data_IF_135233715218
#
_entry.id   IF_135233715218
#
_cell.length_a   1.000
_cell.length_b   1.000
_cell.length_c   1.000
_cell.angle_alpha   90.00
_cell.angle_beta   90.00
_cell.angle_gamma   90.00
#
_symmetry.space_group_name_H-M   'P 1'
#
loop_
_entity.id
_entity.type
_entity.pdbx_description
1 polymer ?
#
# COMPACT_ATOMS: atom_id res chain seq x y z
N UNK A 1 16.45 17.91 30.61
CA UNK A 1 15.39 17.54 30.64
C UNK A 1 15.69 16.47 29.54
N UNK A 2 15.43 15.42 29.84
CA UNK A 2 15.46 14.13 28.39
C UNK A 2 14.20 14.02 27.82
N UNK A 3 14.04 14.46 26.75
CA UNK A 3 13.07 14.40 26.27
C UNK A 3 12.81 13.00 25.04
N UNK A 4 12.35 12.54 26.48
CA UNK A 4 11.94 10.80 26.15
C UNK A 4 10.65 11.03 24.87
N UNK A 5 10.70 10.61 24.21
CA UNK A 5 9.87 10.62 22.49
C UNK A 5 8.12 10.18 23.66
N UNK A 6 7.49 10.77 23.11
CA UNK A 6 5.78 10.83 23.44
C UNK A 6 5.24 9.11 23.06
N UNK A 7 6.17 8.88 22.01
CA UNK A 7 5.75 7.72 21.16
C UNK A 7 6.56 7.12 21.70
N UNK A 8 7.88 6.70 22.21
CA UNK A 8 8.48 5.92 23.10
C UNK A 8 7.98 5.83 24.41
N UNK A 9 7.61 6.67 25.42
CA UNK A 9 6.33 6.45 26.46
C UNK A 9 5.35 6.09 26.59
N UNK A 10 4.27 6.30 25.67
CA UNK A 10 2.88 5.38 25.04
C UNK A 10 3.75 4.07 24.95
N UNK A 11 4.45 3.35 24.64
CA UNK A 11 5.16 1.64 24.16
C UNK A 11 5.78 1.53 25.68
N UNK A 12 6.12 1.95 26.40
CA UNK A 12 6.80 1.75 27.39
C UNK A 12 5.85 1.58 28.54
N UNK A 13 5.26 2.47 28.55
CA UNK A 13 3.56 2.16 29.36
C UNK A 13 3.03 1.20 29.27
N UNK A 14 2.62 0.92 27.59
CA UNK A 14 2.16 -0.38 27.29
C UNK A 14 2.00 -1.49 27.94
N UNK A 15 1.18 -2.75 28.16
CA UNK A 15 1.54 -4.21 27.57
C UNK A 15 2.56 -4.59 27.38
N UNK A 16 3.40 -5.42 27.72
CA UNK A 16 4.69 -5.53 27.00
C UNK A 16 4.38 -7.26 26.28
N UNK A 17 3.73 -7.08 25.23
CA UNK A 17 2.18 -8.11 24.24
C UNK A 17 3.63 -8.28 22.94
N UNK A 18 3.43 -9.35 22.69
CA UNK A 18 4.10 -9.71 21.53
C UNK A 18 3.32 -9.01 20.28
N UNK A 19 1.95 -8.55 20.50
CA UNK A 19 1.24 -7.81 19.65
C UNK A 19 0.83 -6.53 20.13
N UNK A 20 1.01 -5.41 19.47
CA UNK A 20 0.25 -3.97 19.79
C UNK A 20 -0.45 -4.07 19.95
N UNK A 21 -0.62 -3.08 21.42
CA UNK A 21 -2.45 -2.99 22.12
C UNK A 21 -3.19 -2.91 21.57
N UNK A 22 -3.54 -2.23 20.28
CA UNK A 22 -4.60 -2.60 19.71
C UNK A 22 -4.79 -3.47 18.87
N UNK A 23 -4.51 -4.55 18.89
CA UNK A 23 -5.34 -6.24 18.74
C UNK A 23 -5.64 -6.73 20.01
N UNK A 24 -5.90 -6.50 21.00
CA UNK A 24 -6.58 -6.78 22.20
C UNK A 24 -6.10 -8.13 22.53
N UNK A 25 -5.30 -9.19 22.44
CA UNK A 25 -4.34 -10.16 23.17
C UNK A 25 -4.98 -11.16 21.49
N UNK A 26 -5.79 -10.95 20.06
CA UNK A 26 -5.84 -11.41 19.29
C UNK A 26 -4.35 -11.71 18.08
N UNK A 27 -3.64 -12.40 18.70
CA UNK A 27 -2.15 -12.88 17.88
C UNK A 27 -3.09 -13.06 16.52
N UNK A 28 -3.77 -14.09 16.29
CA UNK A 28 -3.84 -14.51 14.19
C UNK A 28 -4.17 -13.03 13.37
N UNK A 29 -5.03 -11.84 14.35
CA UNK A 29 -5.29 -10.70 13.84
C UNK A 29 -4.09 -9.73 13.44
N UNK A 30 -2.68 -10.30 13.94
CA UNK A 30 -1.42 -9.72 13.50
C UNK A 30 -0.86 -10.35 12.73
N UNK A 31 -1.12 -11.69 12.40
CA UNK A 31 -0.54 -12.05 11.22
C UNK A 31 -1.47 -11.88 10.78
N UNK A 32 -2.41 -11.74 10.66
CA UNK A 32 -3.61 -11.25 8.78
C UNK A 32 -3.23 -9.85 8.81
N UNK A 33 -3.09 -9.16 9.16
CA UNK A 33 -2.76 -7.40 8.98
C UNK A 33 -1.22 -7.55 8.63
N UNK A 34 -0.03 -8.03 9.32
CA UNK A 34 0.98 -8.11 8.98
C UNK A 34 1.21 -8.64 7.26
N UNK A 35 0.48 -9.75 7.05
CA UNK A 35 0.85 -10.47 5.98
C UNK A 35 -0.48 -9.36 4.46
N UNK A 36 -1.15 -8.75 4.75
CA UNK A 36 -1.97 -8.18 3.90
C UNK A 36 -1.66 -6.90 3.94
N UNK A 37 -1.06 -6.53 4.73
CA UNK A 37 -0.46 -5.05 4.59
C UNK A 37 0.90 -5.28 3.83
N UNK A 38 1.89 -6.35 4.10
CA UNK A 38 2.82 -6.73 3.55
C UNK A 38 2.34 -6.72 1.60
N UNK A 39 1.59 -7.70 1.38
CA UNK A 39 1.16 -7.94 -0.21
C UNK A 39 0.52 -7.05 -0.29
N UNK A 40 -0.30 -6.09 0.32
CA UNK A 40 -0.56 -4.29 -0.61
C UNK A 40 0.53 -3.58 -0.86
N UNK A 41 1.57 -3.66 0.24
CA UNK A 41 2.64 -3.07 -0.52
C UNK A 41 3.79 -3.42 -1.47
N UNK A 42 3.95 -4.61 -1.67
CA UNK A 42 4.24 -5.33 -2.86
C UNK A 42 3.70 -5.43 -3.86
N UNK A 43 2.21 -5.63 -3.93
CA UNK A 43 1.18 -5.67 -5.00
C UNK A 43 1.39 -4.47 -5.48
N UNK A 44 0.92 -2.96 -5.01
CA UNK A 44 1.19 -1.90 -5.51
C UNK A 44 3.07 -1.61 -6.14
N UNK A 45 3.33 -2.13 -5.50
CA UNK A 45 4.88 -1.97 -6.17
C UNK A 45 5.28 -2.59 -7.46
N UNK A 46 4.39 -3.19 -7.77
CA UNK A 46 4.60 -4.56 -8.67
C UNK A 46 3.81 -3.54 -10.00
N UNK A 47 2.38 -2.95 -9.67
CA UNK A 47 1.85 -2.07 -9.71
C UNK A 47 2.21 -0.70 -10.75
N UNK A 48 3.41 -0.34 -9.84
CA UNK A 48 3.74 1.02 -10.05
C UNK A 48 5.03 0.51 -10.93
N UNK A 49 5.81 -0.28 -10.97
CA UNK A 49 6.57 -1.04 -11.97
C UNK A 49 5.74 -1.00 -13.28
N UNK A 50 5.40 -1.90 -13.47
CA UNK A 50 4.42 -2.05 -14.68
C UNK A 50 3.88 -0.68 -14.97
N UNK A 51 3.09 0.05 -14.50
CA UNK A 51 2.92 1.81 -14.98
C UNK A 51 3.72 2.54 -15.40
N UNK A 52 5.01 2.21 -14.67
CA UNK A 52 5.97 3.29 -15.33
C UNK A 52 7.02 2.83 -16.11
N UNK A 53 6.87 1.11 -16.45
CA UNK A 53 7.81 0.61 -17.39
C UNK A 53 6.45 0.90 -18.79
N UNK A 54 5.49 1.00 -18.71
CA UNK A 54 4.22 0.74 -20.00
C UNK A 54 4.51 2.60 -20.29
N UNK A 55 4.91 3.91 -19.24
CA UNK A 55 4.90 4.64 -19.66
C UNK A 55 6.57 5.18 -20.41
N UNK A 56 6.86 4.54 -19.76
CA UNK A 56 8.43 4.10 -20.27
C UNK A 56 8.49 4.33 -22.07
N UNK A 57 8.15 3.31 -21.96
CA UNK A 57 7.85 2.24 -23.59
C UNK A 57 6.80 3.04 -24.66
N UNK A 58 5.88 3.57 -24.53
CA UNK A 58 4.90 4.51 -24.94
C UNK A 58 4.88 6.08 -24.72
N UNK A 59 6.03 6.40 -24.15
CA UNK A 59 6.40 7.90 -24.07
C UNK A 59 6.83 8.84 -24.99
N UNK A 60 6.85 8.01 -26.55
CA UNK A 60 6.69 9.00 -27.97
C UNK A 60 5.09 8.72 -27.99
N UNK A 61 4.48 7.90 -28.05
CA UNK A 61 3.23 7.69 -28.49
C UNK A 61 2.01 8.33 -27.92
N UNK A 62 2.18 9.16 -26.16
CA UNK A 62 1.61 9.46 -25.52
C UNK A 62 1.49 11.23 -26.11
N UNK A 63 0.56 11.24 -26.66
CA UNK A 63 0.57 13.12 -27.10
C UNK A 63 -0.51 13.51 -25.88
N UNK A 64 0.35 14.65 -25.29
CA UNK A 64 -0.33 15.44 -24.61
C UNK A 64 -0.99 14.61 -23.01
N UNK A 65 -2.13 14.60 -22.63
CA UNK A 65 -3.16 14.48 -21.49
C UNK A 65 -4.42 13.80 -22.51
N UNK A 66 -3.52 12.48 -23.39
CA UNK A 66 -4.30 11.45 -23.96
C UNK A 66 -5.11 10.73 -22.67
N UNK A 67 -6.16 10.00 -23.17
CA UNK A 67 -6.87 9.19 -21.89
C UNK A 67 -6.15 8.31 -21.30
N UNK A 68 -5.44 7.29 -22.18
CA UNK A 68 -4.28 6.38 -21.88
C UNK A 68 -3.25 7.21 -20.45
N UNK A 69 -2.92 8.51 -20.75
CA UNK A 69 -2.02 9.03 -20.08
C UNK A 69 -2.65 9.34 -18.53
N UNK A 70 -3.75 9.93 -18.75
CA UNK A 70 -4.61 10.21 -17.34
C UNK A 70 -4.95 8.73 -16.60
N UNK A 71 -5.62 8.28 -17.31
CA UNK A 71 -5.80 6.73 -16.72
C UNK A 71 -4.41 6.14 -16.04
N UNK A 72 -3.26 6.20 -16.87
CA UNK A 72 -1.78 5.60 -16.10
C UNK A 72 -1.78 6.54 -14.36
N UNK A 73 -1.83 7.95 -15.08
CA UNK A 73 -1.65 8.86 -13.82
C UNK A 73 -2.27 8.40 -12.34
N UNK A 74 -3.82 8.46 -12.77
CA UNK A 74 -4.58 8.24 -11.70
C UNK A 74 -4.01 6.87 -11.23
N UNK A 75 -3.73 5.98 -11.99
CA UNK A 75 -3.68 4.42 -11.56
C UNK A 75 -1.93 4.33 -10.99
N UNK A 76 -0.72 5.23 -11.08
CA UNK A 76 -0.08 5.79 -10.40
C UNK A 76 -0.33 6.25 -8.88
N UNK A 77 -1.04 6.68 -8.96
CA UNK A 77 -1.11 7.64 -7.64
C UNK A 77 -1.87 6.66 -6.51
N UNK A 78 -3.16 5.88 -7.13
CA UNK A 78 -3.40 5.09 -6.10
C UNK A 78 -2.65 4.04 -6.08
N UNK A 79 -1.94 3.00 -6.48
CA UNK A 79 -0.63 2.63 -6.13
C UNK A 79 0.03 2.87 -5.26
N UNK A 80 0.45 4.34 -5.76
CA UNK A 80 1.23 4.80 -4.88
C UNK A 80 0.63 5.00 -3.57
N UNK A 81 -0.47 5.60 -3.30
CA UNK A 81 -1.03 5.64 -1.96
C UNK A 81 -0.97 4.51 -1.35
N UNK A 82 -1.77 3.37 -1.95
CA UNK A 82 -2.07 2.03 -1.49
C UNK A 82 -0.26 1.89 -1.14
N UNK A 83 0.66 1.65 -1.99
CA UNK A 83 2.18 0.62 -1.10
C UNK A 83 2.60 1.89 -0.01
N UNK A 84 2.79 3.08 -0.03
CA UNK A 84 3.00 3.53 1.46
C UNK A 84 1.69 4.04 2.26
N UNK A 85 0.80 3.61 2.16
CA UNK A 85 -0.26 3.65 3.64
C UNK A 85 0.11 1.98 3.96
N UNK A 86 0.40 0.46 3.15
CA UNK A 86 0.20 -0.13 3.26
C UNK A 86 1.54 -0.94 4.11
N UNK A 87 2.95 -0.19 3.04
CA UNK A 87 4.12 -0.36 3.25
C UNK A 87 4.74 0.59 5.05
N UNK A 88 3.83 1.44 5.42
CA UNK A 88 4.17 1.85 6.81
C UNK A 88 3.72 1.00 7.84
N UNK A 89 2.01 0.75 7.56
CA UNK A 89 1.86 -0.20 8.33
C UNK A 89 2.39 -1.30 8.32
N UNK A 90 3.18 -2.34 7.78
CA UNK A 90 3.43 -3.57 7.33
C UNK A 90 4.94 -3.45 8.13
N UNK A 91 5.73 -2.19 7.92
CA UNK A 91 7.37 -2.11 8.84
C UNK A 91 6.86 -1.81 10.23
N UNK A 92 5.73 -0.87 10.33
CA UNK A 92 5.20 -0.91 12.13
C UNK A 92 5.03 -2.37 12.87
N UNK A 93 4.12 -3.35 11.96
CA UNK A 93 4.11 -4.56 12.76
C UNK A 93 5.26 -5.38 12.72
N UNK A 94 6.02 -5.55 11.30
CA UNK A 94 7.08 -5.92 11.02
C UNK A 94 8.60 -5.31 12.49
N UNK A 95 8.15 -4.32 13.07
CA UNK A 95 9.47 -3.61 13.51
C UNK A 95 8.81 -3.55 14.75
N UNK A 96 7.42 -4.59 15.14
CA UNK A 96 7.56 -4.16 16.98
C UNK A 96 8.08 -4.94 18.00
N UNK A 97 8.51 -4.05 18.29
CA UNK A 97 9.42 -4.46 19.77
C UNK A 97 8.83 -4.11 21.29
N UNK A 98 8.15 -4.92 21.99
CA UNK A 98 7.95 -4.01 23.26
C UNK A 98 9.25 -3.50 24.37
N UNK A 99 10.10 -4.31 24.29
CA UNK A 99 11.53 -4.11 24.72
C UNK A 99 12.24 -2.86 24.16
N UNK A 100 12.21 -2.31 22.73
CA UNK A 100 12.83 -1.73 22.57
C UNK A 100 12.02 -0.44 22.11
N UNK A 101 11.35 0.56 22.89
CA UNK A 101 10.06 1.41 22.86
C UNK A 101 10.79 2.00 22.00
N UNK A 102 12.02 2.55 21.89
CA UNK A 102 12.25 3.71 21.22
C UNK A 102 12.46 2.90 19.73
N UNK A 103 12.69 1.87 19.00
CA UNK A 103 12.79 1.85 18.04
C UNK A 103 11.45 1.08 17.07
N UNK A 104 10.34 1.08 17.98
CA UNK A 104 8.96 0.73 17.73
C UNK A 104 8.40 2.25 17.41
N UNK A 105 9.11 3.38 18.47
CA UNK A 105 8.41 5.07 18.34
C UNK A 105 8.71 5.39 16.89
N UNK A 106 10.03 4.94 16.34
CA UNK A 106 10.20 5.66 15.48
C UNK A 106 9.37 4.85 14.16
N UNK A 107 9.34 3.64 13.95
CA UNK A 107 8.31 3.26 12.92
C UNK A 107 7.00 3.86 13.11
N UNK A 108 6.79 3.54 14.75
CA UNK A 108 5.00 4.78 14.04
C UNK A 108 5.05 6.02 14.07
N UNK A 109 6.12 6.42 14.32
CA UNK A 109 6.22 8.07 13.58
C UNK A 109 6.61 8.30 12.56
N UNK A 110 7.15 7.40 11.53
CA UNK A 110 7.44 7.53 10.04
C UNK A 110 5.99 6.99 9.69
N UNK A 111 5.04 6.35 10.12
CA UNK A 111 3.75 6.19 9.73
C UNK A 111 2.98 6.80 9.74
N UNK A 112 2.72 8.02 10.96
CA UNK A 112 1.96 9.18 11.09
C UNK A 112 2.35 10.36 10.15
N UNK A 113 4.43 10.16 9.77
CA UNK A 113 4.53 11.17 8.72
C UNK A 113 4.32 10.74 7.34
N UNK A 114 3.95 9.65 7.05
CA UNK A 114 3.58 8.79 5.57
C UNK A 114 2.40 8.95 5.73
N UNK A 115 1.32 8.82 6.81
CA UNK A 115 -0.33 8.92 6.50
C UNK A 115 -0.69 10.00 5.64
N UNK A 116 -0.65 11.39 5.89
CA UNK A 116 -1.07 12.48 5.06
C UNK A 116 -0.18 11.93 3.78
N UNK A 117 0.36 11.70 2.87
CA UNK A 117 0.84 11.79 1.75
C UNK A 117 0.15 10.91 1.29
N UNK A 118 0.47 9.43 1.75
CA UNK A 118 -0.46 8.06 1.52
C UNK A 118 -1.94 9.09 0.85
N UNK A 119 -2.71 9.61 1.62
CA UNK A 119 -4.02 10.15 1.47
C UNK A 119 -3.77 11.31 0.38
N UNK A 120 -3.09 11.83 0.11
CA UNK A 120 -3.00 13.32 -0.76
C UNK A 120 -3.04 12.05 -2.11
N UNK A 121 -2.51 11.03 -1.99
CA UNK A 121 -2.14 10.05 -3.18
C UNK A 121 -3.30 9.89 -3.61
N UNK A 122 -3.94 8.90 -2.55
CA UNK A 122 -5.72 8.17 -2.88
C UNK A 122 -6.45 9.52 -3.31
N UNK A 123 -6.48 10.53 -2.07
CA UNK A 123 -7.31 11.39 -2.54
C UNK A 123 -7.47 12.39 -4.26
N UNK A 124 -6.29 12.70 -4.52
CA UNK A 124 -5.66 12.89 -5.74
C UNK A 124 -6.42 12.27 -7.09
N UNK A 125 -5.85 10.94 -6.90
CA UNK A 125 -6.30 9.69 -7.62
C UNK A 125 -7.59 10.16 -8.23
N UNK A 126 -8.97 10.30 -7.15
CA UNK A 126 -9.87 9.92 -6.83
C UNK A 126 -10.65 11.32 -7.91
N UNK A 127 -9.76 12.29 -7.08
CA UNK A 127 -10.13 13.85 -7.68
C UNK A 127 -9.98 13.99 -9.45
N UNK A 128 -8.96 12.85 -10.15
CA UNK A 128 -8.81 12.71 -11.09
C UNK A 128 -9.37 12.04 -11.60
N UNK A 129 -9.99 11.51 -11.36
CA UNK A 129 -10.55 9.64 -11.64
C UNK A 129 -12.04 10.57 -11.70
N UNK A 130 -12.71 11.11 -10.88
CA UNK A 130 -14.15 12.05 -11.46
C UNK A 130 -13.63 13.28 -12.20
N UNK A 131 -12.71 13.62 -12.61
CA UNK A 131 -12.88 14.73 -13.55
C UNK A 131 -12.39 14.00 -14.40
N UNK A 132 -12.06 13.03 -15.20
CA UNK A 132 -12.00 11.88 -15.89
C UNK A 132 -12.86 11.50 -16.67
N UNK A 133 -14.25 11.11 -15.73
CA UNK A 133 -15.13 10.64 -15.77
C UNK A 133 -16.17 11.02 -17.45
N UNK A 134 -16.33 12.44 -17.67
CA UNK A 134 -17.45 12.88 -18.39
C UNK A 134 -16.64 12.81 -19.79
N UNK A 135 -15.29 12.66 -20.00
CA UNK A 135 -14.77 13.03 -21.32
C UNK A 135 -14.43 11.34 -21.93
N UNK A 136 -14.26 10.85 -20.62
CA UNK A 136 -14.08 9.21 -21.03
C UNK A 136 -15.06 8.01 -21.28
N UNK A 137 -16.40 8.03 -20.61
CA UNK A 137 -17.91 7.75 -20.89
C UNK A 137 -18.23 8.59 -22.34
N UNK A 138 -18.43 9.77 -22.69
CA UNK A 138 -18.12 10.03 -23.78
C UNK A 138 -17.63 8.98 -25.29
N UNK A 139 -16.20 9.13 -24.95
CA UNK A 139 -15.31 8.31 -25.73
C UNK A 139 -15.93 6.79 -25.66
N UNK A 140 -15.97 6.30 -24.93
CA UNK A 140 -16.10 4.69 -24.46
C UNK A 140 -18.24 4.44 -25.01
N UNK A 141 -18.92 5.45 -25.30
CA UNK A 141 -19.90 5.56 -25.83
C UNK A 141 -20.21 5.31 -27.05
N UNK A 142 -19.13 6.24 -27.67
CA UNK A 142 -19.02 6.77 -29.08
C UNK A 142 -18.18 4.86 -29.65
N UNK A 143 -17.46 4.47 -29.40
CA UNK A 143 -16.56 3.26 -29.43
C UNK A 143 -16.23 2.59 -28.24
N UNK A 144 -17.71 1.71 -28.52
CA UNK A 144 -17.39 0.31 -27.34
C UNK A 144 -16.39 -0.62 -27.13
N UNK A 145 -14.81 -0.36 -26.32
CA UNK A 145 -13.72 -1.22 -26.13
C UNK A 145 -14.78 -2.53 -25.44
N UNK A 146 -14.09 -3.58 -26.00
CA UNK A 146 -14.38 -4.74 -25.70
C UNK A 146 -13.26 -4.97 -24.11
N UNK A 147 -13.89 -4.83 -23.15
CA UNK A 147 -12.86 -5.18 -22.07
C UNK A 147 -11.56 -7.05 -22.10
N UNK A 148 -11.18 -6.88 -22.62
CA UNK A 148 -10.61 -8.05 -22.08
C UNK A 148 -10.25 -8.59 -21.26
N UNK A 149 -10.86 -8.27 -19.93
CA UNK A 149 -9.85 -8.74 -18.13
C UNK A 149 -9.33 -9.71 -17.99
N UNK A 150 -9.62 -10.95 -18.82
CA UNK A 150 -8.80 -12.22 -18.53
C UNK A 150 -7.22 -12.12 -19.10
N UNK A 151 -6.74 -10.74 -20.19
CA UNK A 151 -6.13 -10.84 -20.56
C UNK A 151 -4.77 -10.58 -19.48
N UNK A 152 -5.11 -9.75 -18.32
CA UNK A 152 -4.16 -9.58 -17.25
C UNK A 152 -4.75 -10.73 -16.15
N UNK A 153 -5.11 -11.88 -16.57
CA UNK A 153 -5.22 -13.10 -15.32
C UNK A 153 -3.65 -13.24 -14.88
N UNK A 154 -2.66 -13.94 -15.86
CA UNK A 154 -1.73 -13.84 -15.33
C UNK A 154 -0.88 -13.10 -14.95
N UNK A 155 -0.75 -11.86 -14.41
CA UNK A 155 -0.06 -10.74 -13.63
C UNK A 155 -0.78 -10.95 -12.11
N UNK A 156 -2.35 -10.75 -12.66
CA UNK A 156 -3.28 -11.01 -11.15
C UNK A 156 -2.68 -12.30 -10.14
N UNK A 157 -2.34 -13.60 -11.12
CA UNK A 157 -2.06 -15.03 -10.46
C UNK A 157 -0.47 -14.59 -9.92
N UNK A 158 0.25 -14.06 -10.17
CA UNK A 158 1.74 -13.89 -9.54
C UNK A 158 1.69 -12.89 -8.90
N UNK A 159 0.39 -12.00 -8.61
CA UNK A 159 0.53 -10.33 -7.61
C UNK A 159 -0.29 -11.89 -6.32
N UNK A 160 -0.97 -13.25 -6.38
CA UNK A 160 -1.90 -13.80 -5.66
C UNK A 160 -0.43 -14.44 -5.12
N UNK A 161 0.07 -15.03 -5.70
CA UNK A 161 1.20 -15.94 -5.34
C UNK A 161 2.26 -15.77 -4.25
N UNK A 162 2.44 -14.09 -4.98
CA UNK A 162 3.51 -13.51 -3.84
C UNK A 162 2.59 -13.50 -2.28
N UNK A 163 0.98 -12.69 -2.67
CA UNK A 163 0.70 -12.47 -1.40
C UNK A 163 0.26 -13.96 -1.01
N UNK A 164 0.29 -14.86 -1.16
CA UNK A 164 0.08 -16.19 -0.31
C UNK A 164 1.55 -16.57 0.04
N UNK A 165 2.79 -15.90 -0.27
CA UNK A 165 4.34 -16.03 -0.18
C UNK A 165 4.37 -15.10 1.36
N UNK A 166 3.82 -13.70 1.15
CA UNK A 166 3.62 -12.73 2.09
C UNK A 166 2.83 -13.21 3.64
N UNK A 167 1.51 -14.14 3.25
CA UNK A 167 0.89 -14.81 4.73
C UNK A 167 1.12 -15.90 5.38
N UNK A 168 2.12 -17.15 4.70
CA UNK A 168 2.97 -17.73 5.08
C UNK A 168 4.33 -17.00 5.55
N UNK A 169 5.27 -15.94 5.39
CA UNK A 169 5.99 -15.35 6.10
C UNK A 169 5.32 -14.64 7.42
N UNK A 170 4.42 -14.22 7.16
CA UNK A 170 3.66 -13.15 8.29
C UNK A 170 3.26 -14.64 9.60
N UNK A 171 2.80 -15.90 8.97
CA UNK A 171 2.77 -16.21 9.87
C UNK A 171 3.29 -17.19 10.82
N UNK A 172 4.86 -17.06 9.62
CA UNK A 172 6.46 -17.57 10.46
C UNK A 172 6.46 -16.82 11.56
N UNK A 173 6.62 -15.50 11.34
CA UNK A 173 7.36 -14.67 11.89
C UNK A 173 5.97 -14.24 13.68
N UNK A 174 5.39 -14.45 13.06
CA UNK A 174 4.08 -14.33 14.46
C UNK A 174 4.44 -15.44 15.41
N UNK A 175 4.58 -16.74 14.79
CA UNK A 175 4.78 -17.96 15.46
C UNK A 175 6.17 -17.73 16.05
N UNK A 176 7.36 -17.46 15.94
CA UNK A 176 8.29 -17.41 16.65
C UNK A 176 8.77 -16.05 17.15
N UNK A 177 7.68 -15.53 17.19
CA UNK A 177 7.72 -14.23 18.02
C UNK A 177 7.89 -14.68 19.90
#
# INVERSE_FOLDING_TARGET
MNETSLAAQAVASGPGTVAPPSFDGHGWLVALNMGVMTFGCVAGLMVIGMLLTDARKRRRQDVGWAPARIFRVIGLLFASGITLRCGAEALSLWGWNPREADATARFLLIKRLVDPFAACFGLGGLGLYVMSMPGVFTQLRKEPLPLRMWQAWPTVKRMLAVGGLCFVAAIGVVSTR
#
